data_IF_892385705841
#
_entry.id   IF_892385705841
#
_cell.length_a   1.000
_cell.length_b   1.000
_cell.length_c   1.000
_cell.angle_alpha   90.00
_cell.angle_beta   90.00
_cell.angle_gamma   90.00
#
_symmetry.space_group_name_H-M   'P 1'
#
loop_
_entity.id
_entity.type
_entity.pdbx_description
1 polymer ?
#
# COMPACT_ATOMS: atom_id res chain seq x y z
N UNK A 1 10.08 0.09 -26.14
CA UNK A 1 9.36 -0.60 -25.11
C UNK A 1 8.15 -0.25 -25.00
N UNK A 2 7.01 -0.70 -24.54
CA UNK A 2 5.54 -0.39 -24.40
C UNK A 2 5.21 -1.20 -23.08
N UNK A 3 5.17 -0.56 -22.14
CA UNK A 3 4.29 -0.83 -20.80
C UNK A 3 3.03 -0.39 -20.13
N UNK A 4 2.08 -0.92 -19.88
CA UNK A 4 0.60 -1.04 -19.65
C UNK A 4 0.82 -0.45 -18.06
N UNK A 5 1.75 -0.48 -16.98
CA UNK A 5 1.95 0.48 -16.27
C UNK A 5 2.41 -0.73 -15.27
N UNK A 6 2.53 -0.07 -13.88
CA UNK A 6 2.96 -1.02 -12.68
C UNK A 6 1.69 -2.45 -12.91
N UNK A 7 2.34 -3.60 -12.54
CA UNK A 7 1.50 -4.73 -12.41
C UNK A 7 1.12 -5.21 -10.82
N UNK A 8 2.39 -4.79 -10.01
CA UNK A 8 2.15 -5.26 -8.48
C UNK A 8 3.37 -4.91 -8.16
N UNK A 9 3.62 -4.59 -6.24
CA UNK A 9 4.30 -4.21 -5.61
C UNK A 9 4.85 -5.32 -4.75
N UNK A 10 5.55 -6.05 -4.46
CA UNK A 10 6.06 -7.35 -3.48
C UNK A 10 6.53 -6.86 -2.35
N UNK A 11 5.64 -6.99 -1.17
CA UNK A 11 6.97 -6.37 0.19
C UNK A 11 6.53 -7.67 1.29
N UNK A 12 7.98 -7.62 1.56
CA UNK A 12 8.44 -8.81 3.38
C UNK A 12 7.74 -8.23 4.03
N UNK A 13 6.84 -9.12 4.61
CA UNK A 13 5.64 -8.75 5.97
C UNK A 13 5.79 -9.84 7.12
N UNK A 14 6.14 -9.50 8.28
CA UNK A 14 6.49 -10.30 9.12
C UNK A 14 5.30 -11.43 9.49
N UNK A 15 3.77 -10.92 9.22
CA UNK A 15 2.68 -11.74 9.55
C UNK A 15 1.72 -11.45 8.15
N UNK A 16 2.15 -12.70 7.49
CA UNK A 16 1.40 -12.48 5.65
C UNK A 16 -0.28 -11.83 6.42
N UNK A 17 -0.94 -12.99 6.74
CA UNK A 17 -2.43 -13.27 7.06
C UNK A 17 -2.58 -11.54 7.94
N UNK A 18 -1.92 -11.26 9.19
CA UNK A 18 -2.00 -10.10 9.30
C UNK A 18 -2.25 -8.77 8.72
N UNK A 19 -0.92 -9.01 7.91
CA UNK A 19 -1.32 -8.06 6.88
C UNK A 19 -2.42 -7.71 5.58
N UNK A 20 -2.13 -9.02 4.75
CA UNK A 20 -3.64 -9.04 4.11
C UNK A 20 -4.38 -8.17 4.90
N UNK A 21 -4.86 -8.85 6.08
CA UNK A 21 -5.89 -8.80 6.43
C UNK A 21 -6.57 -6.95 6.51
N UNK A 22 -4.72 -6.74 6.69
CA UNK A 22 -5.53 -5.09 7.58
C UNK A 22 -5.63 -4.57 6.22
N UNK A 23 -4.81 -4.77 4.65
CA UNK A 23 -5.21 -4.11 3.37
C UNK A 23 -6.45 -4.34 3.03
N UNK A 24 -7.40 -5.82 3.14
CA UNK A 24 -8.47 -5.81 2.89
C UNK A 24 -9.55 -4.52 3.65
N UNK A 25 -9.33 -4.85 4.91
CA UNK A 25 -10.19 -4.19 5.53
C UNK A 25 -9.72 -2.15 5.95
N UNK A 26 -8.74 -1.86 5.81
CA UNK A 26 -8.04 -0.27 5.84
C UNK A 26 -8.58 0.17 4.22
N UNK A 27 -7.83 -0.84 3.24
CA UNK A 27 -8.06 0.32 2.40
C UNK A 27 -9.19 -0.57 0.78
N UNK A 28 -9.50 -1.12 1.60
CA UNK A 28 -10.63 -1.97 0.65
C UNK A 28 -10.40 -3.00 -0.43
N UNK A 29 -9.25 -3.73 0.05
CA UNK A 29 -8.41 -4.32 -1.21
C UNK A 29 -9.00 -5.90 -1.16
N UNK A 30 -9.11 -6.98 -2.00
CA UNK A 30 -9.29 -8.27 -2.00
C UNK A 30 -8.47 -8.86 -2.00
N UNK A 31 -8.60 -10.34 -1.65
CA UNK A 31 -7.51 -11.01 -2.41
C UNK A 31 -7.43 -11.39 -3.61
N UNK A 32 -6.25 -11.83 -4.51
CA UNK A 32 -5.91 -11.62 -5.86
C UNK A 32 -5.46 -13.18 -5.73
N UNK A 33 -5.99 -13.98 -6.85
CA UNK A 33 -5.34 -15.56 -7.24
C UNK A 33 -4.66 -16.02 -6.41
N UNK A 34 -5.81 -16.46 -5.66
CA UNK A 34 -6.12 -17.49 -4.24
C UNK A 34 -5.69 -18.94 -5.08
N UNK A 35 -5.25 -19.43 -4.16
CA UNK A 35 -5.07 -20.89 -4.45
C UNK A 35 -3.91 -21.05 -5.65
N UNK A 36 -3.23 -20.01 -5.84
CA UNK A 36 -2.08 -20.20 -6.65
C UNK A 36 -0.57 -19.84 -5.88
N UNK A 37 0.47 -20.86 -6.38
CA UNK A 37 1.84 -20.55 -5.50
C UNK A 37 2.23 -21.07 -4.57
N UNK A 38 1.00 -22.32 -4.14
CA UNK A 38 0.99 -22.56 -2.79
C UNK A 38 0.88 -21.57 -1.34
N UNK A 39 -0.20 -20.61 -1.67
CA UNK A 39 -0.01 -19.89 -0.66
C UNK A 39 1.31 -18.52 -0.39
N UNK A 40 2.30 -18.46 -1.39
CA UNK A 40 3.40 -17.64 -1.36
C UNK A 40 3.73 -17.26 -3.08
N UNK A 41 3.47 -16.42 -3.28
CA UNK A 41 2.72 -14.73 -1.83
C UNK A 41 1.96 -14.81 -1.83
N UNK A 42 1.10 -14.17 -1.02
CA UNK A 42 -0.58 -14.03 -0.81
C UNK A 42 -0.77 -12.21 -1.24
N UNK A 43 -1.46 -12.48 -2.87
CA UNK A 43 -1.65 -11.23 -3.46
C UNK A 43 -3.25 -10.65 -2.99
N UNK A 44 -3.34 -9.41 -2.94
CA UNK A 44 -4.04 -8.33 -2.58
C UNK A 44 -4.19 -7.29 -3.59
N UNK A 45 -5.26 -6.67 -3.90
CA UNK A 45 -5.37 -5.46 -4.44
C UNK A 45 -6.97 -5.15 -4.97
N UNK A 46 -7.07 -3.83 -5.50
CA UNK A 46 -8.05 -3.63 -6.29
C UNK A 46 -7.50 -3.48 -7.47
N UNK A 47 -8.81 -3.48 -8.53
CA UNK A 47 -8.45 -2.95 -9.85
C UNK A 47 -7.29 -3.41 -10.75
N UNK A 48 -6.42 -2.49 -11.01
CA UNK A 48 -5.48 -2.75 -11.72
C UNK A 48 -3.87 -2.84 -10.20
N UNK A 49 -4.57 -2.10 -9.48
CA UNK A 49 -3.36 -2.03 -8.53
C UNK A 49 -2.85 -3.85 -7.50
N UNK A 50 -1.95 -4.20 -7.72
CA UNK A 50 -1.47 -5.31 -6.46
C UNK A 50 -0.39 -5.21 -5.60
N UNK A 51 -0.33 -5.95 -5.17
CA UNK A 51 0.46 -6.18 -4.14
C UNK A 51 0.71 -7.17 -3.73
N UNK A 52 1.95 -8.31 -3.41
CA UNK A 52 2.27 -9.69 -3.18
C UNK A 52 2.95 -9.19 -1.98
N UNK A 53 2.46 -9.91 -1.36
CA UNK A 53 2.76 -10.02 0.49
C UNK A 53 3.83 -11.14 0.62
N UNK A 54 4.97 -11.34 0.84
CA UNK A 54 5.99 -12.33 1.13
C UNK A 54 6.25 -12.36 2.91
N UNK A 55 6.70 -13.37 3.43
CA UNK A 55 7.34 -13.37 4.53
C UNK A 55 8.57 -13.18 4.81
N UNK A 56 8.80 -12.28 5.73
CA UNK A 56 10.38 -11.50 5.75
C UNK A 56 10.88 -12.30 5.78
N UNK A 57 10.87 -13.39 5.99
CA UNK A 57 12.16 -14.50 6.13
C UNK A 57 12.33 -14.73 4.89
N UNK A 58 11.77 -14.57 3.79
CA UNK A 58 11.71 -15.19 2.20
C UNK A 58 12.42 -14.15 1.38
N UNK A 59 13.11 -13.03 1.70
CA UNK A 59 13.56 -12.05 1.12
C UNK A 59 15.25 -11.79 1.38
N UNK A 60 15.82 -12.17 0.41
CA UNK A 60 17.52 -12.18 0.87
C UNK A 60 17.81 -10.92 1.69
N UNK A 61 18.97 -10.84 2.70
CA UNK A 61 19.01 -9.63 2.89
C UNK A 61 20.08 -9.06 1.75
N UNK A 62 19.87 -7.51 1.85
CA UNK A 62 20.48 -6.50 1.39
C UNK A 62 21.37 -5.21 2.46
N UNK A 63 22.44 -6.06 2.53
CA UNK A 63 22.69 -5.62 4.01
C UNK A 63 23.43 -3.88 4.00
N UNK A 64 24.23 -3.80 2.10
CA UNK A 64 24.58 -2.75 2.28
C UNK A 64 23.69 -1.82 1.21
N UNK A 65 22.86 -1.54 1.43
CA UNK A 65 22.34 -1.03 0.59
C UNK A 65 20.99 -0.37 1.34
N UNK A 66 21.31 0.05 2.69
CA UNK A 66 20.13 0.85 3.46
C UNK A 66 20.11 2.46 2.90
N UNK A 67 20.34 2.91 2.09
CA UNK A 67 19.86 4.22 1.54
C UNK A 67 19.46 3.98 0.05
N UNK A 68 18.96 2.97 -0.21
CA UNK A 68 18.73 2.26 -1.85
C UNK A 68 17.43 1.75 -1.42
N UNK A 69 16.47 2.55 -1.18
CA UNK A 69 15.13 1.67 -0.88
C UNK A 69 13.65 2.49 -1.09
N UNK A 70 12.46 1.93 -0.82
CA UNK A 70 11.20 2.47 -1.41
C UNK A 70 10.81 3.57 -0.01
N UNK A 71 10.93 4.82 -0.35
CA UNK A 71 10.40 5.52 0.70
C UNK A 71 8.92 5.64 1.07
N UNK A 72 8.30 5.37 -0.32
CA UNK A 72 6.78 5.13 -0.03
C UNK A 72 6.02 4.41 -0.89
N UNK A 73 4.55 4.23 -1.00
CA UNK A 73 3.82 3.85 -2.04
C UNK A 73 2.77 4.60 -1.82
N UNK A 74 1.98 5.03 -2.86
CA UNK A 74 1.23 6.19 -3.24
C UNK A 74 0.38 5.92 -4.18
N UNK A 75 -1.14 5.39 -3.58
CA UNK A 75 -2.26 5.51 -4.29
C UNK A 75 -3.24 6.92 -4.64
N UNK A 76 -3.83 6.80 -5.98
CA UNK A 76 -4.29 8.07 -5.96
C UNK A 76 -6.02 8.22 -6.00
N UNK A 77 -6.51 8.95 -5.33
CA UNK A 77 -8.40 9.38 -5.08
C UNK A 77 -8.13 10.25 -5.67
N UNK A 78 -9.35 10.37 -5.72
CA UNK A 78 -10.01 11.68 -6.74
C UNK A 78 -10.70 12.50 -5.28
N UNK A 79 -10.95 13.77 -5.20
CA UNK A 79 -11.00 14.19 -3.95
C UNK A 79 -12.33 13.57 -2.89
N UNK A 80 -13.54 13.35 -3.60
CA UNK A 80 -14.57 12.71 -2.32
C UNK A 80 -13.83 11.63 -1.72
N UNK A 81 -13.16 10.16 -2.46
CA UNK A 81 -12.21 9.51 -2.04
C UNK A 81 -11.57 9.61 -0.91
N UNK A 82 -10.33 11.34 -0.98
CA UNK A 82 -9.53 11.63 -0.50
C UNK A 82 -9.77 12.00 0.78
N UNK A 83 -11.52 12.53 0.97
CA UNK A 83 -11.39 13.00 1.83
C UNK A 83 -12.26 11.87 2.91
N UNK A 84 -12.88 10.51 2.30
CA UNK A 84 -13.29 9.77 2.78
C UNK A 84 -12.49 8.99 3.28
N UNK A 85 -11.07 8.52 3.04
CA UNK A 85 -10.06 7.96 3.54
C UNK A 85 -9.35 8.57 4.32
N UNK A 86 -9.57 9.96 4.45
CA UNK A 86 -9.55 10.52 5.67
C UNK A 86 -9.70 10.40 7.35
N UNK A 87 -11.82 10.15 6.96
CA UNK A 87 -12.67 10.28 8.10
C UNK A 87 -12.38 8.58 8.13
N UNK A 88 -12.11 7.29 7.57
CA UNK A 88 -12.04 6.26 7.65
C UNK A 88 -10.66 6.02 8.64
N UNK A 89 -9.43 6.61 8.00
CA UNK A 89 -8.59 6.26 9.16
C UNK A 89 -8.88 7.10 10.69
N UNK A 90 -9.38 8.19 10.43
CA UNK A 90 -9.54 8.79 11.65
C UNK A 90 -10.43 7.78 12.52
N UNK A 91 -11.53 7.50 12.22
CA UNK A 91 -12.54 6.22 12.64
C UNK A 91 -11.50 5.06 12.90
N UNK A 92 -11.14 4.54 12.61
CA UNK A 92 -10.11 3.57 13.26
C UNK A 92 -8.88 4.06 13.72
N UNK A 93 -8.72 4.78 13.82
CA UNK A 93 -7.60 5.53 15.36
C UNK A 93 -6.17 5.29 14.61
N UNK A 94 -6.07 5.35 12.89
CA UNK A 94 -5.05 5.16 12.46
C UNK A 94 -4.62 6.47 12.34
N UNK A 95 -2.97 7.19 12.77
CA UNK A 95 -2.58 8.29 12.61
C UNK A 95 -2.48 8.91 11.32
N UNK A 96 -2.22 10.00 10.88
CA UNK A 96 -1.99 10.07 9.17
C UNK A 96 -1.60 11.68 9.05
N UNK A 97 -0.72 12.36 8.13
CA UNK A 97 0.15 13.28 8.20
C UNK A 97 -0.53 13.95 6.78
N UNK A 98 -1.32 14.56 7.22
CA UNK A 98 -1.43 15.87 6.01
C UNK A 98 -0.57 16.68 5.23
N UNK A 99 -0.06 16.74 3.66
CA UNK A 99 0.99 17.19 3.28
C UNK A 99 0.09 18.10 1.79
N UNK A 100 0.09 19.72 2.02
CA UNK A 100 0.07 20.08 0.45
C UNK A 100 1.59 20.66 -0.63
N UNK A 101 1.12 19.22 -1.61
CA UNK A 101 1.93 19.28 -2.16
C UNK A 101 1.88 20.26 -3.51
N UNK A 102 1.13 21.77 -3.30
CA UNK A 102 0.74 22.57 -4.14
C UNK A 102 -0.37 21.98 -5.58
N UNK A 103 -0.09 20.82 -6.09
CA UNK A 103 -0.41 20.68 -7.62
C UNK A 103 -1.35 19.22 -7.21
N UNK A 104 -0.91 18.70 -5.31
CA UNK A 104 -1.66 17.64 -5.46
C UNK A 104 -1.82 18.00 -3.90
N UNK A 105 -2.57 17.25 -3.02
CA UNK A 105 -3.26 17.08 -1.49
C UNK A 105 -2.45 15.15 -1.61
N UNK A 106 -2.05 15.20 -0.14
CA UNK A 106 -1.29 13.88 0.42
C UNK A 106 -1.91 13.45 2.10
N UNK A 107 -1.66 12.31 2.24
CA UNK A 107 -2.25 11.79 3.26
C UNK A 107 -0.75 10.83 3.82
N UNK A 108 -0.30 10.93 4.69
CA UNK A 108 0.98 9.64 4.52
C UNK A 108 0.67 9.03 6.25
N UNK A 109 0.75 7.62 6.34
CA UNK A 109 0.28 6.99 7.27
C UNK A 109 1.31 5.29 6.70
N UNK A 110 1.34 4.51 8.28
CA UNK A 110 1.88 3.63 7.52
C UNK A 110 1.12 2.19 7.72
N UNK A 111 1.68 1.12 7.36
CA UNK A 111 0.93 -0.40 7.28
C UNK A 111 1.56 -1.27 8.69
N UNK A 112 0.81 -2.07 9.41
CA UNK A 112 1.52 -2.80 10.20
C UNK A 112 2.58 -3.04 10.57
N UNK A 113 3.69 -3.07 9.27
CA UNK A 113 4.89 -3.40 9.23
C UNK A 113 5.91 -2.33 8.90
N UNK A 114 5.05 -0.80 8.92
CA UNK A 114 5.86 0.40 9.05
C UNK A 114 6.56 0.67 7.85
N UNK A 115 5.46 0.09 6.75
CA UNK A 115 5.60 0.81 5.24
C UNK A 115 5.03 1.90 4.93
N UNK A 116 5.24 3.39 4.77
CA UNK A 116 4.72 4.36 4.44
C UNK A 116 3.82 4.48 3.32
N UNK A 117 2.63 4.75 3.71
CA UNK A 117 1.66 4.79 2.17
C UNK A 117 1.39 5.99 2.50
N UNK A 118 0.91 6.76 0.71
CA UNK A 118 0.53 7.66 0.59
C UNK A 118 -0.72 7.63 0.16
N UNK A 119 -1.85 8.24 0.53
CA UNK A 119 -3.11 8.60 -0.47
C UNK A 119 -2.66 10.17 -1.20
N UNK A 120 -2.95 10.20 -2.53
CA UNK A 120 -2.36 11.78 -3.24
C UNK A 120 -3.99 11.97 -4.28
N UNK A 121 -4.01 12.89 -4.15
CA UNK A 121 -5.33 13.83 -4.89
C UNK A 121 -4.61 14.60 -5.55
N UNK A 122 -4.87 14.91 -6.59
CA UNK A 122 -4.64 15.73 -7.94
C UNK A 122 -5.96 16.71 -7.95
N UNK A 123 -7.05 16.15 -7.41
CA UNK A 123 -8.43 16.95 -7.40
C UNK A 123 -8.01 17.81 -6.10
N UNK A 124 -8.03 18.99 -5.96
CA UNK A 124 -8.12 20.30 -4.64
C UNK A 124 -9.21 20.51 -4.34
N UNK A 125 -10.01 20.14 -5.23
CA UNK A 125 -11.53 21.12 -4.79
C UNK A 125 -12.56 20.10 -5.27
#
# INVERSE_FOLDING_TARGET
>A
MQLEGIDHVALGVRDVERSAKWYIEVLGFQRLHEAMWNGVPTFIGKGKTGIALFPASHEPKLSNRREIRMLHLAFRANQENFLAAQRELEKRGIEFEFQDHEIAHSIYFSDPDGYTLEITSYELT
#
